data_IF_600751985393
#
_entry.id   IF_600751985393
#
_cell.length_a   1.000
_cell.length_b   1.000
_cell.length_c   1.000
_cell.angle_alpha   90.00
_cell.angle_beta   90.00
_cell.angle_gamma   90.00
#
_symmetry.space_group_name_H-M   'P 1'
#
loop_
_entity.id
_entity.type
_entity.pdbx_description
1 polymer ?
#
# COMPACT_ATOMS: atom_id res chain seq x y z
N UNK A 1 13.29 6.02 -21.87
CA UNK A 1 12.21 5.56 -21.56
C UNK A 1 11.80 5.87 -20.18
N UNK A 2 11.00 5.84 -20.08
CA UNK A 2 10.02 5.99 -18.91
C UNK A 2 9.82 4.50 -18.23
N UNK A 3 10.29 4.63 -16.73
CA UNK A 3 10.31 3.97 -15.89
C UNK A 3 9.60 4.57 -14.51
N UNK A 4 8.76 3.49 -14.01
CA UNK A 4 7.55 3.35 -12.66
C UNK A 4 7.40 2.20 -12.17
N UNK A 5 7.14 2.74 -10.92
CA UNK A 5 6.67 1.69 -10.09
C UNK A 5 6.23 2.10 -8.82
N UNK A 6 5.06 1.77 -8.22
CA UNK A 6 4.29 1.68 -6.79
C UNK A 6 5.47 1.67 -5.78
N UNK A 7 5.85 2.43 -4.80
CA UNK A 7 6.66 2.10 -3.86
C UNK A 7 5.53 2.65 -2.20
N UNK A 8 5.81 1.96 -1.27
CA UNK A 8 5.63 2.36 -0.02
C UNK A 8 6.59 3.05 0.76
N UNK A 9 6.56 4.47 1.06
CA UNK A 9 8.08 4.96 1.66
C UNK A 9 7.89 4.94 3.18
N UNK A 10 9.70 4.08 3.38
CA UNK A 10 10.08 3.95 4.53
C UNK A 10 10.77 5.35 4.92
N UNK A 11 11.17 5.67 6.48
CA UNK A 11 12.20 6.71 6.90
C UNK A 11 13.44 5.36 7.31
N UNK A 12 14.28 5.25 6.90
CA UNK A 12 15.52 5.44 8.27
C UNK A 12 16.28 6.21 7.74
N UNK A 13 16.54 6.62 9.79
CA UNK A 13 17.95 7.25 9.99
C UNK A 13 19.64 7.00 9.62
N UNK A 14 19.85 6.07 9.41
CA UNK A 14 20.57 5.01 9.44
C UNK A 14 21.00 5.14 7.68
N UNK A 15 19.96 5.68 6.68
CA UNK A 15 20.32 5.99 5.03
C UNK A 15 21.11 6.86 5.16
N UNK A 16 21.97 6.85 4.54
CA UNK A 16 22.86 8.31 3.91
C UNK A 16 21.28 8.93 3.31
N UNK A 17 22.02 10.29 3.62
CA UNK A 17 21.28 11.65 3.23
C UNK A 17 20.67 12.35 1.70
N UNK A 18 21.85 12.03 0.95
CA UNK A 18 22.05 11.52 -0.85
C UNK A 18 21.57 10.11 -1.03
N UNK A 19 20.37 9.57 -0.80
CA UNK A 19 20.51 7.98 -1.02
C UNK A 19 18.49 7.92 -0.98
N UNK A 20 18.12 7.44 -2.45
CA UNK A 20 16.81 6.57 -2.37
C UNK A 20 16.99 5.33 -2.15
N UNK A 21 16.52 4.29 -1.32
CA UNK A 21 17.21 3.04 -1.17
C UNK A 21 15.47 2.25 -2.01
N UNK A 22 15.47 1.89 -3.12
CA UNK A 22 14.66 0.73 -3.09
C UNK A 22 14.63 -0.54 -3.39
N UNK A 23 13.16 -1.54 -3.13
CA UNK A 23 13.56 -2.52 -3.01
C UNK A 23 12.54 -3.41 -3.38
N UNK A 24 12.70 -4.21 -4.40
CA UNK A 24 11.87 -4.72 -5.07
C UNK A 24 11.28 -6.07 -4.46
N UNK A 25 9.77 -6.26 -4.33
CA UNK A 25 9.28 -7.03 -3.23
C UNK A 25 8.88 -7.55 -4.48
N UNK A 26 8.65 -9.82 -4.56
CA UNK A 26 8.45 -10.17 -5.55
C UNK A 26 6.70 -10.35 -5.52
N UNK A 27 5.94 -10.30 -4.01
CA UNK A 27 4.40 -10.09 -4.31
C UNK A 27 3.95 -8.45 -4.41
N UNK A 28 4.91 -7.30 -4.98
CA UNK A 28 4.60 -6.62 -5.31
C UNK A 28 3.95 -6.36 -6.97
N UNK A 29 2.96 -5.54 -7.41
CA UNK A 29 2.88 -5.20 -8.24
C UNK A 29 4.12 -4.87 -9.57
N UNK A 30 3.81 -5.85 -10.76
CA UNK A 30 5.12 -5.12 -11.79
C UNK A 30 5.88 -3.86 -12.29
N UNK A 31 6.41 -3.90 -11.95
CA UNK A 31 7.15 -2.46 -12.08
C UNK A 31 8.69 -2.52 -12.58
N UNK A 32 8.48 -1.70 -13.72
CA UNK A 32 9.97 -1.11 -14.57
C UNK A 32 10.66 -0.64 -13.77
N UNK A 33 10.46 0.34 -12.54
CA UNK A 33 11.01 0.78 -11.54
C UNK A 33 12.27 0.44 -11.25
N UNK A 34 12.39 -0.90 -11.22
CA UNK A 34 13.84 -1.87 -10.64
C UNK A 34 14.49 -1.84 -11.65
N UNK A 35 14.32 -1.32 -13.14
CA UNK A 35 15.29 -1.57 -14.39
C UNK A 35 16.43 -0.56 -14.30
N UNK A 36 16.33 0.16 -13.23
CA UNK A 36 17.41 1.54 -12.79
C UNK A 36 18.25 1.31 -12.45
N UNK A 37 19.80 1.08 -13.20
CA UNK A 37 20.58 0.17 -12.26
C UNK A 37 21.52 0.73 -10.78
N UNK A 38 21.77 0.05 -10.06
CA UNK A 38 22.17 0.21 -9.11
C UNK A 38 22.99 1.36 -8.59
N UNK A 39 23.31 2.13 -8.01
CA UNK A 39 24.23 3.50 -7.78
C UNK A 39 23.72 4.67 -9.01
N UNK A 40 23.00 4.58 -9.84
CA UNK A 40 22.05 5.61 -10.68
C UNK A 40 22.16 6.82 -9.80
N UNK A 41 22.72 8.15 -10.36
CA UNK A 41 22.39 9.51 -9.73
C UNK A 41 21.17 9.98 -10.42
N UNK A 42 20.41 10.08 -10.03
CA UNK A 42 18.99 10.99 -9.90
C UNK A 42 18.90 12.61 -9.42
N UNK A 43 17.93 13.06 -10.21
CA UNK A 43 17.10 13.98 -9.51
C UNK A 43 15.77 13.65 -8.77
N UNK A 44 15.63 13.54 -7.76
CA UNK A 44 14.71 13.43 -6.98
C UNK A 44 13.75 14.43 -6.73
N UNK A 45 12.67 14.14 -7.30
CA UNK A 45 11.44 15.66 -7.34
C UNK A 45 10.32 14.96 -6.55
N UNK A 46 9.82 16.12 -5.94
CA UNK A 46 8.45 16.38 -5.60
C UNK A 46 8.13 17.57 -5.48
N UNK A 47 6.89 17.80 -6.56
CA UNK A 47 6.61 19.40 -6.90
C UNK A 47 7.69 20.10 -7.29
N UNK A 48 7.91 21.63 -6.90
CA UNK A 48 9.32 21.93 -7.11
C UNK A 48 10.42 21.69 -6.23
N UNK A 49 10.16 21.07 -5.49
CA UNK A 49 11.55 20.56 -4.33
C UNK A 49 12.14 19.61 -5.19
N UNK A 50 13.64 19.66 -5.26
CA UNK A 50 14.47 18.56 -6.16
C UNK A 50 15.60 18.19 -5.21
N UNK A 51 16.71 17.28 -5.05
CA UNK A 51 17.35 16.93 -4.55
C UNK A 51 18.22 15.68 -5.32
N UNK A 52 19.76 15.99 -5.38
CA UNK A 52 20.42 15.31 -6.16
C UNK A 52 20.84 14.14 -5.17
N UNK A 53 20.56 12.83 -5.57
CA UNK A 53 20.28 11.45 -4.91
C UNK A 53 20.90 10.42 -5.72
N UNK A 54 21.63 9.25 -5.06
CA UNK A 54 21.74 8.32 -5.50
C UNK A 54 21.04 7.27 -5.38
N UNK A 55 20.75 6.38 -6.18
CA UNK A 55 20.06 5.16 -6.40
C UNK A 55 20.34 4.29 -5.62
N UNK A 56 19.91 3.48 -5.06
CA UNK A 56 20.65 2.03 -4.00
C UNK A 56 19.54 1.16 -4.12
N UNK A 57 20.04 -0.14 -4.44
CA UNK A 57 18.72 -1.27 -4.76
C UNK A 57 19.45 -2.15 -3.69
N UNK A 58 18.09 -2.38 -3.11
CA UNK A 58 18.05 -3.86 -2.16
C UNK A 58 18.13 -4.89 -2.85
N UNK A 59 18.44 -5.93 -2.44
CA UNK A 59 18.39 -7.67 -2.85
C UNK A 59 16.61 -7.91 -2.99
N UNK A 60 16.60 -8.61 -3.95
CA UNK A 60 15.07 -9.20 -3.93
C UNK A 60 14.50 -10.11 -3.10
N UNK A 61 13.73 -9.62 -2.25
CA UNK A 61 13.35 -10.47 -0.67
C UNK A 61 11.97 -10.47 -1.22
N UNK A 62 11.53 -11.87 -0.26
CA UNK A 62 10.04 -12.37 -0.01
C UNK A 62 9.72 -11.05 1.22
N UNK A 63 8.88 -10.23 0.05
CA UNK A 63 8.06 -9.30 0.72
C UNK A 63 6.78 -8.77 -0.04
N UNK A 64 5.28 -8.79 0.89
CA UNK A 64 4.17 -8.40 -0.05
C UNK A 64 4.47 -7.13 -0.97
N UNK A 65 4.63 -6.05 -0.28
CA UNK A 65 4.80 -4.70 -1.54
C UNK A 65 6.32 -3.94 -1.67
N UNK A 66 6.37 -3.55 -2.80
CA UNK A 66 7.83 -2.43 -3.06
C UNK A 66 7.66 -1.89 -2.09
N UNK A 67 8.88 -1.73 -1.04
CA UNK A 67 9.38 0.08 -0.71
C UNK A 67 10.42 0.72 -1.24
N UNK A 68 10.69 1.94 -0.79
CA UNK A 68 11.43 3.10 -0.91
C UNK A 68 11.99 3.57 0.36
N UNK A 69 13.01 3.25 0.54
CA UNK A 69 13.34 4.41 1.84
C UNK A 69 14.11 5.72 1.56
N UNK A 70 13.95 6.59 2.34
CA UNK A 70 14.73 7.61 2.43
C UNK A 70 15.45 8.31 3.87
N UNK A 71 16.39 8.71 3.97
CA UNK A 71 16.46 9.22 4.83
C UNK A 71 15.88 10.20 5.68
N UNK A 72 15.58 10.59 6.85
CA UNK A 72 14.80 11.36 7.75
C UNK A 72 15.01 13.20 7.36
N UNK A 73 16.31 13.43 7.04
CA UNK A 73 16.21 14.73 6.80
C UNK A 73 15.95 14.95 4.82
N UNK A 74 16.19 14.15 3.88
CA UNK A 74 15.64 14.15 3.47
C UNK A 74 13.93 13.74 3.39
N UNK A 75 13.30 12.89 3.86
CA UNK A 75 11.54 12.77 3.98
C UNK A 75 11.60 14.27 4.32
N UNK A 76 12.00 14.54 5.60
CA UNK A 76 11.39 15.86 6.10
C UNK A 76 11.47 16.81 4.69
N UNK A 77 12.61 16.84 4.32
CA UNK A 77 12.81 17.94 3.14
C UNK A 77 11.84 17.97 2.27
N UNK A 78 11.11 16.39 1.84
CA UNK A 78 10.63 16.33 0.63
C UNK A 78 8.63 16.20 1.07
N UNK A 79 8.79 16.77 2.58
CA UNK A 79 7.39 16.41 3.21
C UNK A 79 6.85 14.98 3.24
N UNK A 80 7.61 13.86 2.55
CA UNK A 80 7.34 12.39 2.90
C UNK A 80 7.10 12.11 4.48
N UNK A 81 5.96 11.62 4.73
CA UNK A 81 5.72 10.66 6.08
C UNK A 81 6.05 8.86 6.31
N UNK A 82 6.37 8.23 7.10
CA UNK A 82 6.18 6.98 7.13
C UNK A 82 5.02 6.39 6.67
N UNK A 83 5.33 5.10 5.99
CA UNK A 83 4.06 4.53 5.36
C UNK A 83 3.16 5.23 4.72
N UNK A 84 3.77 6.20 3.70
CA UNK A 84 2.99 6.84 2.68
C UNK A 84 3.37 5.73 1.35
N UNK A 85 2.17 5.70 0.41
CA UNK A 85 2.17 5.38 -1.10
C UNK A 85 2.83 6.65 -2.37
N UNK A 86 3.60 5.74 -2.85
CA UNK A 86 4.20 6.90 -4.31
C UNK A 86 4.09 6.06 -5.13
N UNK A 87 3.58 6.63 -6.39
CA UNK A 87 4.00 6.11 -7.71
C UNK A 87 5.48 7.11 -7.90
N UNK A 88 6.62 6.13 -8.05
CA UNK A 88 7.66 6.90 -8.78
C UNK A 88 7.84 6.68 -10.08
N UNK A 89 8.21 7.48 -10.67
CA UNK A 89 8.18 7.78 -12.24
C UNK A 89 9.47 8.22 -13.00
N UNK A 90 10.49 7.36 -13.31
CA UNK A 90 11.59 7.80 -13.47
C UNK A 90 11.95 8.24 -15.02
N UNK A 91 12.39 9.41 -15.82
CA UNK A 91 12.53 9.34 -16.94
C UNK A 91 14.28 9.62 -17.11
N UNK A 92 14.68 8.21 -18.08
CA UNK A 92 16.23 8.43 -18.41
C UNK A 92 17.05 8.92 -18.82
N UNK A 93 16.06 10.05 -19.76
CA UNK A 93 16.70 10.98 -20.49
C UNK A 93 17.41 12.01 -19.62
N UNK A 94 16.65 12.59 -18.87
CA UNK A 94 16.38 13.81 -17.56
C UNK A 94 16.74 13.80 -16.38
N UNK A 95 17.07 11.86 -16.46
CA UNK A 95 17.85 11.34 -14.93
C UNK A 95 16.75 11.87 -13.99
N UNK A 96 15.59 12.36 -14.27
CA UNK A 96 14.56 12.90 -12.92
C UNK A 96 13.98 11.53 -12.72
N UNK A 97 13.65 11.83 -10.96
CA UNK A 97 12.65 10.71 -10.27
C UNK A 97 11.80 10.97 -9.80
N UNK A 98 10.56 10.91 -10.38
CA UNK A 98 9.18 12.56 -10.13
C UNK A 98 8.40 10.92 -8.73
N UNK A 99 8.32 12.13 -7.45
CA UNK A 99 7.36 11.32 -6.42
C UNK A 99 5.81 11.78 -6.58
N UNK A 100 5.31 10.86 -7.02
CA UNK A 100 3.35 11.06 -7.01
C UNK A 100 2.86 10.29 -6.09
N UNK A 101 2.32 11.30 -4.82
CA UNK A 101 1.85 10.60 -3.96
C UNK A 101 0.61 9.72 -4.62
N UNK A 102 0.12 8.62 -4.08
CA UNK A 102 -0.41 8.02 -4.80
C UNK A 102 -1.52 6.88 -3.52
N UNK A 103 -1.70 7.99 -2.40
CA UNK A 103 -2.86 7.28 -1.28
C UNK A 103 -4.29 6.04 -1.63
N UNK A 104 -4.27 6.25 -2.91
CA UNK A 104 -5.68 5.31 -3.15
C UNK A 104 -5.42 4.14 -4.05
N UNK A 105 -5.61 3.22 -2.96
CA UNK A 105 -5.98 1.87 -3.86
C UNK A 105 -6.71 0.93 -4.16
N UNK A 106 -6.59 0.40 -5.34
CA UNK A 106 -7.66 -0.49 -5.81
C UNK A 106 -7.01 -2.08 -5.62
N UNK A 107 -8.25 -2.58 -5.56
CA UNK A 107 -7.91 -4.78 -5.57
C UNK A 107 -9.20 -5.05 -5.67
N UNK A 108 -9.24 -6.34 -5.34
CA UNK A 108 -10.74 -7.51 -5.78
C UNK A 108 -9.80 -8.49 -4.31
N UNK A 109 -11.13 -8.70 -3.07
CA UNK A 109 -11.13 -9.81 -2.07
C UNK A 109 -11.98 -10.50 -2.35
N UNK A 110 -12.25 -11.63 -1.37
CA UNK A 110 -13.41 -12.61 -1.39
C UNK A 110 -14.11 -12.32 0.38
N UNK A 111 -14.96 -11.79 0.34
CA UNK A 111 -15.69 -11.93 1.29
C UNK A 111 -15.92 -13.23 2.34
N UNK A 112 -15.61 -13.59 3.33
CA UNK A 112 -16.02 -14.75 3.93
C UNK A 112 -16.03 -14.44 5.19
N UNK A 113 -17.39 -15.12 6.00
CA UNK A 113 -18.49 -14.98 6.85
C UNK A 113 -17.85 -15.20 8.11
N UNK A 114 -17.62 -14.62 8.64
CA UNK A 114 -16.70 -14.58 10.09
C UNK A 114 -17.68 -15.93 10.93
N UNK A 115 -17.24 -17.07 10.92
CA UNK A 115 -17.80 -18.21 11.80
C UNK A 115 -16.67 -18.35 13.13
N UNK A 116 -15.98 -17.74 13.45
CA UNK A 116 -15.12 -17.49 14.82
C UNK A 116 -16.30 -16.58 15.85
N UNK A 117 -17.46 -15.81 15.51
CA UNK A 117 -18.16 -14.79 16.19
C UNK A 117 -17.57 -13.79 16.70
N UNK A 118 -16.43 -13.43 16.10
CA UNK A 118 -15.42 -11.89 16.64
C UNK A 118 -16.68 -10.77 17.01
N UNK A 119 -16.35 -10.06 17.80
CA UNK A 119 -16.94 -8.77 18.16
C UNK A 119 -17.26 -8.35 16.76
N UNK A 120 -18.95 -7.49 16.74
CA UNK A 120 -19.38 -6.30 15.73
C UNK A 120 -18.68 -5.40 15.42
N UNK A 121 -17.59 -4.84 15.86
CA UNK A 121 -16.50 -3.90 15.69
C UNK A 121 -15.46 -4.07 15.28
N UNK A 122 -15.19 -5.51 14.49
CA UNK A 122 -14.01 -6.19 14.25
C UNK A 122 -13.87 -6.42 12.67
N UNK A 123 -13.21 -6.08 11.77
CA UNK A 123 -13.05 -6.81 10.42
C UNK A 123 -11.31 -7.37 11.02
N UNK A 124 -11.56 -8.43 9.94
CA UNK A 124 -10.45 -9.62 10.35
C UNK A 124 -9.98 -9.33 8.67
N UNK A 125 -8.58 -9.26 8.16
CA UNK A 125 -8.34 -8.37 6.65
C UNK A 125 -7.14 -9.95 6.63
N UNK A 126 -7.08 -10.42 5.64
CA UNK A 126 -6.11 -11.46 5.37
C UNK A 126 -5.18 -11.23 4.71
N UNK A 127 -3.69 -11.76 4.76
CA UNK A 127 -2.42 -11.70 5.17
C UNK A 127 -1.76 -10.53 4.04
N UNK A 128 -1.46 -10.98 2.93
CA UNK A 128 -1.29 -9.76 2.10
C UNK A 128 -2.13 -8.59 1.27
N UNK A 129 -3.52 -8.52 1.96
CA UNK A 129 -4.44 -7.93 1.86
C UNK A 129 -4.12 -6.46 2.07
N UNK A 130 -3.15 -6.77 3.29
CA UNK A 130 -3.36 -5.32 4.35
C UNK A 130 -2.10 -4.58 3.96
N UNK A 131 -1.27 -4.61 3.07
CA UNK A 131 -0.02 -4.51 2.82
C UNK A 131 -0.10 -3.92 1.01
N UNK A 132 -0.95 -4.89 0.43
CA UNK A 132 -1.21 -4.94 -0.95
C UNK A 132 -2.26 -3.52 -0.99
N UNK A 133 -3.33 -3.06 -0.02
CA UNK A 133 -3.85 -2.20 -0.36
C UNK A 133 -3.24 -0.91 0.39
N UNK A 134 -2.16 -1.11 1.09
CA UNK A 134 -1.63 -0.24 2.07
C UNK A 134 -1.73 0.62 3.16
N UNK A 135 -2.68 -0.62 3.84
CA UNK A 135 -3.40 -0.58 5.42
C UNK A 135 -2.26 -1.00 6.61
N UNK A 136 -1.67 0.12 7.03
CA UNK A 136 -0.07 -0.67 7.57
C UNK A 136 -0.69 -0.72 9.35
N UNK A 137 -0.05 -1.42 10.17
CA UNK A 137 -0.54 -1.77 11.08
C UNK A 137 -0.38 -0.93 12.24
N UNK A 138 0.18 0.57 12.01
CA UNK A 138 0.06 1.75 13.14
C UNK A 138 -1.90 2.11 13.03
N UNK A 139 -2.21 1.28 11.78
CA UNK A 139 -4.06 1.62 12.05
C UNK A 139 -4.57 0.38 12.89
N UNK A 140 -5.06 0.73 13.80
CA UNK A 140 -5.57 0.66 14.77
C UNK A 140 -7.82 0.20 14.31
N UNK A 141 -8.22 1.05 13.36
CA UNK A 141 -8.86 0.84 12.81
C UNK A 141 -9.41 1.14 10.97
N UNK A 142 -10.47 1.27 11.00
CA UNK A 142 -10.64 1.56 9.26
C UNK A 142 -12.68 1.43 9.38
N UNK A 143 -12.84 2.72 8.45
CA UNK A 143 -13.63 3.31 8.05
C UNK A 143 -14.33 2.07 6.92
N UNK A 144 -15.46 1.14 6.80
CA UNK A 144 -15.74 0.78 5.71
C UNK A 144 -16.92 1.39 5.03
N UNK A 145 -17.43 1.05 3.99
CA UNK A 145 -18.55 1.91 3.57
C UNK A 145 -18.93 0.49 2.23
N UNK A 146 -20.37 0.88 1.88
CA UNK A 146 -20.86 0.29 0.96
C UNK A 146 -22.44 0.90 1.03
N UNK A 147 -23.05 0.82 -0.26
CA UNK A 147 -24.17 0.85 -0.05
C UNK A 147 -24.94 1.97 0.67
N UNK A 148 -24.52 3.24 0.78
CA UNK A 148 -24.68 3.96 1.61
C UNK A 148 -24.61 4.15 3.35
N UNK A 149 -24.19 2.50 3.86
CA UNK A 149 -23.70 2.20 4.85
C UNK A 149 -22.28 2.47 5.00
N UNK A 150 -22.03 3.01 5.93
CA UNK A 150 -20.70 3.18 6.74
C UNK A 150 -20.33 2.80 8.43
N UNK A 151 -19.15 2.25 8.74
CA UNK A 151 -19.18 1.38 9.97
C UNK A 151 -17.74 1.61 9.89
N UNK A 152 -16.91 2.09 11.38
CA UNK A 152 -15.90 1.86 11.18
C UNK A 152 -15.41 -0.05 12.11
N UNK A 153 -14.32 -0.49 12.32
CA UNK A 153 -14.02 -1.71 12.51
C UNK A 153 -12.78 -1.34 13.42
N UNK A 154 -12.42 -1.63 14.16
CA UNK A 154 -11.00 -2.26 14.65
C UNK A 154 -10.51 -3.34 13.39
N UNK A 155 -9.11 -3.31 13.13
CA UNK A 155 -8.82 -4.35 12.38
C UNK A 155 -7.99 -5.46 13.26
N UNK A 156 -8.66 -6.63 12.62
CA UNK A 156 -7.62 -7.91 12.83
C UNK A 156 -6.77 -8.26 11.59
N UNK A 157 -5.54 -8.39 11.81
CA UNK A 157 -4.80 -9.14 10.79
C UNK A 157 -4.58 -10.53 10.87
N UNK A 158 -5.25 -11.33 9.65
CA UNK A 158 -5.48 -12.85 10.34
C UNK A 158 -4.02 -13.41 10.25
N UNK A 159 -4.19 -14.87 10.99
CA UNK A 159 -3.08 -15.23 11.13
C UNK A 159 -2.51 -16.36 10.35
N UNK A 160 -3.54 -16.72 9.27
CA UNK A 160 -4.12 -17.99 8.47
C UNK A 160 -3.10 -17.32 7.42
N UNK A 161 -2.07 -18.04 7.25
CA UNK A 161 -0.69 -17.72 6.02
C UNK A 161 -1.77 -18.23 4.59
N UNK A 162 -2.65 -17.39 3.74
CA UNK A 162 -3.42 -17.70 2.67
C UNK A 162 -2.32 -17.20 1.55
N UNK A 163 -2.74 -16.87 0.42
CA UNK A 163 -1.80 -16.68 -0.68
C UNK A 163 -3.32 -15.25 -0.77
N UNK A 164 -4.76 -16.19 -0.47
CA UNK A 164 -5.94 -15.50 -0.69
C UNK A 164 -6.29 -14.32 -0.24
N UNK A 165 -6.52 -13.48 -1.08
CA UNK A 165 -7.20 -11.48 -0.52
C UNK A 165 -8.47 -11.73 -0.04
N UNK A 166 -8.76 -11.60 1.53
CA UNK A 166 -9.96 -11.60 1.83
C UNK A 166 -10.03 -10.55 3.13
N UNK A 167 -11.19 -10.46 3.14
CA UNK A 167 -12.12 -10.08 4.52
C UNK A 167 -13.33 -10.24 5.12
N UNK A 168 -13.33 -10.23 6.60
CA UNK A 168 -14.40 -11.54 6.93
C UNK A 168 -15.09 -10.19 8.17
N UNK A 169 -15.98 -10.52 8.17
CA UNK A 169 -17.17 -9.52 8.83
C UNK A 169 -18.03 -10.70 9.84
N UNK A 170 -18.59 -10.21 10.64
CA UNK A 170 -19.88 -11.32 11.21
C UNK A 170 -21.15 -10.43 10.82
N UNK A 171 -21.77 -11.98 10.95
CA UNK A 171 -23.27 -12.09 9.72
C UNK A 171 -24.03 -11.26 9.89
N UNK A 172 -23.92 -10.40 10.60
CA UNK A 172 -25.04 -9.19 11.58
C UNK A 172 -24.28 -7.88 10.24
N UNK A 173 -22.93 -7.65 10.69
CA UNK A 173 -22.34 -6.71 9.08
C UNK A 173 -22.64 -6.86 7.62
N UNK A 174 -22.42 -8.63 7.64
CA UNK A 174 -22.55 -8.91 6.07
C UNK A 174 -24.06 -8.81 5.73
N UNK A 175 -24.70 -8.83 6.46
CA UNK A 175 -26.39 -8.39 6.22
C UNK A 175 -26.43 -6.85 5.97
N UNK A 176 -26.10 -6.31 7.11
CA UNK A 176 -25.94 -4.53 7.00
C UNK A 176 -25.11 -4.09 5.56
N UNK A 177 -24.52 -4.48 5.25
CA UNK A 177 -23.55 -4.40 3.88
C UNK A 177 -23.86 -5.33 2.55
N UNK A 178 -24.92 -6.14 2.69
CA UNK A 178 -25.21 -7.05 1.81
C UNK A 178 -24.20 -7.56 1.14
N UNK A 179 -23.59 -8.16 1.75
CA UNK A 179 -22.35 -9.12 1.36
C UNK A 179 -22.97 -10.55 1.12
N UNK A 180 -22.14 -11.30 -0.09
CA UNK A 180 -22.66 -12.56 0.25
C UNK A 180 -21.46 -12.89 0.30
N UNK A 181 -21.34 -14.51 1.26
CA UNK A 181 -20.40 -15.12 1.50
C UNK A 181 -19.50 -15.91 0.20
N UNK A 182 -18.43 -16.05 0.46
CA UNK A 182 -17.37 -16.73 -0.79
C UNK A 182 -17.40 -15.84 -2.06
N UNK A 183 -18.44 -14.43 -2.34
CA UNK A 183 -18.18 -13.55 -3.05
C UNK A 183 -17.35 -12.78 -3.32
N UNK A 184 -16.32 -12.40 -4.46
CA UNK A 184 -15.20 -11.21 -4.69
C UNK A 184 -15.78 -10.11 -4.90
N UNK A 185 -15.46 -8.65 -3.90
CA UNK A 185 -16.05 -7.69 -4.29
C UNK A 185 -14.46 -6.77 -4.56
N UNK A 186 -15.24 -5.73 -5.94
CA UNK A 186 -13.94 -4.93 -5.39
C UNK A 186 -13.57 -3.52 -4.59
N UNK A 187 -12.94 -3.27 -4.22
CA UNK A 187 -12.31 -2.57 -2.87
C UNK A 187 -11.32 -1.37 -3.16
N UNK A 188 -11.32 -0.34 -3.17
CA UNK A 188 -10.51 0.87 -2.87
C UNK A 188 -10.48 1.90 -1.57
N UNK A 189 -9.66 1.28 -1.04
CA UNK A 189 -8.78 2.10 -0.18
C UNK A 189 -7.81 3.48 0.12
N UNK A 190 -8.16 4.40 0.65
CA UNK A 190 -7.87 5.88 0.67
C UNK A 190 -6.73 5.69 2.40
N UNK A 191 -5.65 6.19 2.17
CA UNK A 191 -4.62 5.74 3.09
C UNK A 191 -5.20 7.66 3.95
N UNK A 192 -5.42 8.26 2.99
CA UNK A 192 -5.47 9.50 3.98
C UNK A 192 -7.10 9.41 4.81
N UNK A 193 -8.04 8.86 4.12
CA UNK A 193 -9.36 9.26 5.31
C UNK A 193 -9.64 7.78 5.78
N UNK A 194 -8.80 6.89 5.96
CA UNK A 194 -8.95 5.57 6.39
C UNK A 194 -9.91 4.82 5.80
N UNK A 195 -10.27 4.80 4.76
CA UNK A 195 -12.24 4.56 4.02
C UNK A 195 -12.08 3.40 2.93
N UNK A 196 -12.27 2.26 3.62
CA UNK A 196 -12.54 1.14 2.48
C UNK A 196 -13.77 1.27 2.14
N UNK A 197 -14.05 1.60 0.44
CA UNK A 197 -15.12 1.49 -0.07
C UNK A 197 -15.01 0.14 -0.83
N UNK A 198 -16.24 -0.80 -0.37
CA UNK A 198 -16.79 -1.76 -0.99
C UNK A 198 -18.03 -1.97 -2.24
N UNK A 199 -16.96 -2.00 -3.19
CA UNK A 199 -18.16 -1.76 -4.58
C UNK A 199 -18.64 -3.10 -4.88
N UNK A 200 -18.61 -3.25 -6.29
CA UNK A 200 -19.60 -4.35 -7.16
C UNK A 200 -19.46 -5.51 -7.23
N UNK A 201 -20.33 -6.48 -6.60
CA UNK A 201 -19.36 -8.14 -6.85
C UNK A 201 -18.50 -7.67 -7.66
N UNK A 202 -18.15 -8.85 -8.19
CA UNK A 202 -17.12 -9.50 -9.06
C UNK A 202 -17.65 -10.83 -8.76
N UNK A 203 -17.85 -11.16 -10.91
CA UNK A 203 -17.73 -12.90 -11.36
C UNK A 203 -16.65 -13.87 -10.60
#
# INVERSE_FOLDING_TARGET
>A
MILRGLVDINISPDLDPNTIFINECGGGPAASLFRIPDGTMVILQRGDIKKKVRVVKGDASECDFHTAALNTNTARLFRVKEEQRFLLVFNQRTKVMRMLRSPVTRDTAQFVLDRNRLHENIITLGGPFIDDLGIYSTRKTITVIRGGVCKTFRILKSRVETPDIFFQLTAKNAAKFTLKNGKRYRLTYNQITNRLVIGTQVT
#
